data_IF_778298189328
#
_entry.id   IF_778298189328
#
_cell.length_a   1.000
_cell.length_b   1.000
_cell.length_c   1.000
_cell.angle_alpha   90.00
_cell.angle_beta   90.00
_cell.angle_gamma   90.00
#
_symmetry.space_group_name_H-M   'P 1'
#
loop_
_entity.id
_entity.type
_entity.pdbx_description
1 polymer ?
#
# COMPACT_ATOMS: atom_id res chain seq x y z
N UNK A 1 37.08 -1.57 48.52
CA UNK A 1 37.24 -0.63 47.98
C UNK A 1 38.55 -0.23 47.40
N UNK A 2 38.78 -0.51 46.45
CA UNK A 2 40.14 -0.03 45.18
C UNK A 2 39.91 -0.40 43.94
N UNK A 3 39.50 0.90 43.22
CA UNK A 3 40.07 1.35 41.65
C UNK A 3 39.74 0.20 41.03
N UNK A 4 38.99 0.20 39.87
CA UNK A 4 38.77 -0.11 38.40
C UNK A 4 39.15 0.54 38.18
N UNK A 5 40.58 0.57 37.13
CA UNK A 5 41.33 1.70 36.32
C UNK A 5 40.99 1.13 34.87
N UNK A 6 40.36 2.52 34.32
CA UNK A 6 39.54 2.23 32.97
C UNK A 6 39.98 3.25 31.96
N UNK A 7 41.39 2.40 31.57
CA UNK A 7 41.98 3.41 30.60
C UNK A 7 43.12 2.34 29.73
N UNK A 8 42.76 1.59 29.26
CA UNK A 8 43.47 1.37 27.70
C UNK A 8 42.73 0.82 26.20
N UNK A 9 42.08 2.10 25.78
CA UNK A 9 41.72 2.21 25.00
C UNK A 9 42.43 1.69 23.28
N UNK A 10 41.59 1.56 22.27
CA UNK A 10 42.54 1.08 21.47
C UNK A 10 43.87 0.89 20.89
N UNK A 11 44.01 -0.59 20.63
CA UNK A 11 45.12 -1.38 19.93
C UNK A 11 45.08 -2.60 19.55
N UNK A 12 43.63 -3.10 19.01
CA UNK A 12 43.53 -4.22 18.20
C UNK A 12 42.58 -4.35 16.87
N UNK A 13 42.78 -3.45 16.27
CA UNK A 13 42.76 -3.10 14.89
C UNK A 13 43.95 -4.24 14.22
N UNK A 14 43.28 -4.97 13.22
CA UNK A 14 44.02 -6.24 12.42
C UNK A 14 44.22 -7.33 12.98
N UNK A 15 43.54 -8.30 13.55
CA UNK A 15 43.63 -9.66 13.04
C UNK A 15 41.78 -10.31 13.39
N UNK A 16 41.20 -9.91 12.40
CA UNK A 16 40.16 -10.99 12.38
C UNK A 16 39.20 -10.50 10.57
N UNK A 17 39.59 -11.16 9.90
CA UNK A 17 39.20 -11.66 8.21
C UNK A 17 38.69 -12.61 8.00
N UNK A 18 37.22 -12.55 8.50
CA UNK A 18 36.36 -13.84 8.03
C UNK A 18 36.48 -13.38 6.03
N UNK A 19 37.12 -14.18 5.20
CA UNK A 19 37.15 -14.09 3.89
C UNK A 19 35.38 -14.89 3.54
N UNK A 20 34.42 -13.55 3.46
CA UNK A 20 33.19 -14.22 3.50
C UNK A 20 33.32 -14.52 1.81
N UNK A 21 33.12 -15.89 1.24
CA UNK A 21 32.91 -15.88 0.02
C UNK A 21 31.42 -15.43 -0.62
N UNK A 22 31.89 -13.98 -1.39
CA UNK A 22 30.33 -13.61 -1.88
C UNK A 22 29.95 -14.54 -3.68
N UNK A 23 29.09 -15.48 -2.58
CA UNK A 23 28.23 -15.87 -3.55
C UNK A 23 27.23 -15.23 -4.19
N UNK A 24 26.95 -14.69 -5.47
CA UNK A 24 25.87 -14.01 -6.04
C UNK A 24 24.55 -15.02 -6.10
N UNK A 25 24.20 -14.77 -4.93
CA UNK A 25 22.60 -15.41 -5.02
C UNK A 25 21.92 -14.71 -5.68
N UNK A 26 21.44 -15.11 -7.09
CA UNK A 26 20.76 -14.81 -7.82
C UNK A 26 19.37 -14.41 -7.43
N UNK A 27 19.00 -13.66 -6.43
CA UNK A 27 17.45 -13.42 -5.81
C UNK A 27 17.17 -13.32 -7.35
N UNK A 28 16.05 -14.09 -7.87
CA UNK A 28 15.26 -14.36 -9.53
C UNK A 28 13.79 -13.64 -8.43
N UNK A 29 14.11 -12.74 -8.80
CA UNK A 29 12.81 -11.18 -8.65
C UNK A 29 11.54 -12.11 -9.79
N UNK A 30 10.94 -12.73 -8.82
CA UNK A 30 9.38 -13.42 -9.75
C UNK A 30 8.40 -12.07 -9.68
N UNK A 31 8.40 -11.54 -10.39
CA UNK A 31 7.93 -10.31 -11.11
C UNK A 31 6.24 -10.79 -10.73
N UNK A 32 5.85 -11.20 -9.64
CA UNK A 32 4.08 -11.20 -9.60
C UNK A 32 3.53 -10.00 -10.18
N UNK A 33 2.47 -10.11 -10.86
CA UNK A 33 1.89 -8.93 -11.22
C UNK A 33 0.89 -7.94 -10.40
N UNK A 34 1.65 -7.28 -9.72
CA UNK A 34 1.03 -6.05 -9.11
C UNK A 34 -0.31 -5.75 -9.54
N UNK A 35 -1.02 -5.74 -8.42
CA UNK A 35 -2.87 -5.07 -8.95
C UNK A 35 -2.46 -3.91 -8.48
N UNK A 36 -2.57 -2.52 -9.25
CA UNK A 36 -2.60 -1.14 -9.12
C UNK A 36 -2.97 -0.24 -8.20
N UNK A 37 -2.45 0.52 -7.33
CA UNK A 37 -2.99 1.11 -6.01
C UNK A 37 -4.20 2.08 -6.27
N UNK A 38 -4.99 2.20 -5.26
CA UNK A 38 -6.07 3.13 -5.74
C UNK A 38 -4.93 4.80 -6.14
N UNK A 39 -4.07 5.38 -5.52
CA UNK A 39 -3.31 6.48 -6.04
C UNK A 39 -2.74 6.37 -7.49
N UNK A 40 -2.54 4.81 -7.84
CA UNK A 40 -1.93 5.10 -9.27
C UNK A 40 -3.43 4.70 -10.10
N UNK A 41 -4.40 4.02 -10.07
CA UNK A 41 -5.53 4.23 -10.78
C UNK A 41 -6.18 5.51 -10.94
N UNK A 42 -6.24 6.10 -9.64
CA UNK A 42 -6.25 7.87 -9.61
C UNK A 42 -6.07 8.53 -10.50
N UNK A 43 -4.65 8.45 -10.70
CA UNK A 43 -3.77 9.04 -11.80
C UNK A 43 -3.75 8.86 -12.96
N UNK A 44 -3.88 7.46 -12.84
CA UNK A 44 -4.22 7.19 -14.31
C UNK A 44 -5.83 7.51 -15.12
N UNK A 45 -6.46 7.66 -14.17
CA UNK A 45 -8.13 8.63 -14.91
C UNK A 45 -7.72 10.07 -14.77
N UNK A 46 -6.99 10.33 -14.00
CA UNK A 46 -6.50 12.05 -14.33
C UNK A 46 -5.88 12.29 -15.51
N UNK A 47 -5.27 11.33 -16.15
CA UNK A 47 -4.28 11.20 -17.61
C UNK A 47 -5.18 11.02 -18.35
N UNK A 48 -6.24 9.95 -18.69
CA UNK A 48 -7.14 9.42 -19.33
C UNK A 48 -7.74 10.74 -19.67
N UNK A 49 -8.08 11.92 -18.55
CA UNK A 49 -9.17 12.30 -19.06
C UNK A 49 -8.11 14.06 -19.37
N UNK A 50 -7.06 14.03 -19.29
CA UNK A 50 -6.25 14.92 -19.78
C UNK A 50 -5.96 14.43 -21.21
N UNK A 51 -6.09 13.54 -21.63
CA UNK A 51 -5.91 12.88 -22.91
C UNK A 51 -7.17 13.18 -24.11
N UNK A 52 -8.15 12.69 -23.64
CA UNK A 52 -9.70 13.17 -23.96
C UNK A 52 -9.75 14.75 -24.23
N UNK A 53 -9.54 15.41 -22.61
CA UNK A 53 -9.70 16.91 -23.25
C UNK A 53 -8.88 17.24 -24.66
N UNK A 54 -7.87 16.88 -24.73
CA UNK A 54 -7.00 17.33 -25.70
C UNK A 54 -7.69 17.00 -27.51
N UNK A 55 -8.28 15.72 -27.28
CA UNK A 55 -9.55 15.31 -28.68
C UNK A 55 -8.34 15.13 -29.42
N UNK A 56 -7.11 14.94 -29.79
CA UNK A 56 -5.73 15.35 -31.05
C UNK A 56 -5.58 13.73 -31.42
N UNK A 57 -6.16 12.37 -30.83
CA UNK A 57 -6.12 11.12 -31.38
C UNK A 57 -7.16 11.11 -32.18
N UNK A 58 -6.45 9.93 -32.72
CA UNK A 58 -7.76 9.02 -33.58
C UNK A 58 -9.12 8.71 -32.65
N UNK A 59 -10.27 8.89 -33.47
CA UNK A 59 -11.70 8.00 -32.52
C UNK A 59 -11.45 7.27 -31.76
N UNK A 60 -10.73 6.06 -32.54
CA UNK A 60 -10.74 4.35 -32.05
C UNK A 60 -9.91 4.73 -30.88
N UNK A 61 -9.18 5.56 -30.71
CA UNK A 61 -8.02 6.19 -29.25
C UNK A 61 -8.27 6.62 -28.61
N UNK A 62 -9.50 7.27 -29.03
CA UNK A 62 -10.25 8.17 -27.72
C UNK A 62 -11.19 7.31 -27.25
N UNK A 63 -11.68 6.45 -28.07
CA UNK A 63 -12.73 5.38 -27.39
C UNK A 63 -12.07 4.21 -26.33
N UNK A 64 -10.40 3.92 -27.17
CA UNK A 64 -10.23 3.01 -25.87
C UNK A 64 -10.11 3.64 -24.87
N UNK A 65 -9.62 4.97 -24.55
CA UNK A 65 -9.05 5.83 -23.12
C UNK A 65 -10.34 5.67 -22.65
N UNK A 66 -11.86 6.03 -23.37
CA UNK A 66 -13.26 6.18 -22.52
C UNK A 66 -13.44 5.00 -21.75
N UNK A 67 -13.21 4.06 -22.51
CA UNK A 67 -13.35 2.34 -21.72
C UNK A 67 -12.47 2.03 -20.95
N UNK A 68 -10.79 2.33 -20.96
CA UNK A 68 -10.05 2.23 -19.70
C UNK A 68 -10.75 2.86 -18.61
N UNK A 69 -10.82 4.09 -19.08
CA UNK A 69 -11.37 5.36 -17.68
C UNK A 69 -12.69 4.87 -17.25
N UNK A 70 -13.23 4.27 -17.64
CA UNK A 70 -14.92 3.61 -17.12
C UNK A 70 -14.53 1.98 -16.38
N UNK A 71 -13.59 1.43 -16.75
CA UNK A 71 -13.45 0.08 -15.97
C UNK A 71 -12.60 0.85 -14.69
N UNK A 72 -11.00 1.87 -14.73
CA UNK A 72 -10.95 2.22 -14.19
C UNK A 72 -12.06 2.20 -12.59
N UNK A 73 -12.77 3.71 -12.86
CA UNK A 73 -13.25 4.27 -12.56
C UNK A 73 -14.67 3.20 -11.92
N UNK A 74 -15.06 2.15 -12.31
CA UNK A 74 -15.83 0.79 -11.47
C UNK A 74 -14.60 0.22 -10.73
N UNK A 75 -13.81 -0.25 -10.83
CA UNK A 75 -12.95 -0.61 -10.20
C UNK A 75 -12.49 0.26 -8.42
N UNK A 76 -12.52 1.60 -8.64
CA UNK A 76 -12.31 2.24 -7.50
C UNK A 76 -13.63 2.69 -6.69
N UNK A 77 -14.84 2.43 -7.40
CA UNK A 77 -15.83 2.32 -6.71
C UNK A 77 -16.02 1.75 -6.08
N UNK A 78 -16.03 0.26 -6.63
CA UNK A 78 -16.16 -1.18 -5.89
C UNK A 78 -15.63 -1.18 -4.54
N UNK A 79 -14.02 -0.61 -4.57
CA UNK A 79 -13.18 -0.73 -3.73
C UNK A 79 -13.18 0.19 -2.77
N UNK A 80 -14.01 1.71 -2.84
CA UNK A 80 -14.47 1.92 -1.56
C UNK A 80 -15.53 1.34 -1.11
N UNK A 81 -16.57 1.37 -2.42
CA UNK A 81 -17.97 0.00 -1.55
C UNK A 81 -17.51 -0.65 -0.55
N UNK A 82 -16.39 -1.61 -0.45
CA UNK A 82 -15.41 -2.28 -0.06
C UNK A 82 -15.28 -1.99 1.29
N UNK A 83 -14.54 -1.09 1.28
CA UNK A 83 -13.71 -0.49 2.57
C UNK A 83 -15.13 0.40 3.43
N UNK A 84 -16.24 0.73 2.77
CA UNK A 84 -17.14 1.49 3.20
C UNK A 84 -18.01 0.36 4.16
N UNK A 85 -18.55 -0.75 3.98
CA UNK A 85 -18.73 -1.55 4.18
C UNK A 85 -18.22 -2.28 5.78
N UNK A 86 -16.94 -2.84 5.32
CA UNK A 86 -16.24 -2.88 6.43
C UNK A 86 -16.43 -2.10 7.52
N UNK A 87 -16.14 -0.71 7.55
CA UNK A 87 -16.12 0.63 8.30
C UNK A 87 -17.55 0.70 9.32
N UNK A 88 -18.60 -0.07 8.03
CA UNK A 88 -20.09 -0.53 9.22
C UNK A 88 -20.09 -1.64 9.50
N UNK A 89 -19.77 -2.55 8.84
CA UNK A 89 -19.51 -3.34 10.12
C UNK A 89 -18.49 -3.87 11.75
N UNK A 90 -17.35 -3.08 11.43
CA UNK A 90 -16.52 -2.63 12.21
C UNK A 90 -17.52 -2.40 13.59
N UNK A 91 -18.09 -0.86 13.02
CA UNK A 91 -18.63 -0.04 13.66
C UNK A 91 -19.70 -0.16 14.29
N UNK A 92 -20.65 -1.57 13.44
CA UNK A 92 -21.45 -2.02 14.67
C UNK A 92 -21.15 -3.23 15.16
N UNK A 93 -19.92 -3.99 15.36
CA UNK A 93 -19.84 -4.51 16.17
C UNK A 93 -19.31 -3.41 17.88
N UNK A 94 -18.52 -2.44 17.34
CA UNK A 94 -18.27 -2.00 18.29
C UNK A 94 -19.39 -1.29 19.01
N UNK A 95 -20.20 -1.25 18.85
CA UNK A 95 -21.45 -0.24 19.11
C UNK A 95 -22.33 -1.29 19.72
N UNK A 96 -22.36 -2.50 19.41
CA UNK A 96 -23.08 -3.97 19.89
C UNK A 96 -22.49 -4.07 21.15
N UNK A 97 -21.76 -3.75 21.93
CA UNK A 97 -21.29 -3.75 23.63
C UNK A 97 -21.87 -2.55 24.51
N UNK A 98 -22.54 -1.80 23.53
CA UNK A 98 -23.71 -0.85 24.89
C UNK A 98 -24.82 -0.38 24.85
N UNK A 99 -25.64 -1.45 24.57
CA UNK A 99 -27.42 -1.37 24.70
C UNK A 99 -27.76 -2.79 25.63
N UNK A 100 -27.46 -2.75 26.90
CA UNK A 100 -27.90 -3.24 27.66
C UNK A 100 -28.43 -2.23 28.65
N UNK A 101 -30.01 -1.65 28.56
CA UNK A 101 -30.37 -0.73 29.94
C UNK A 101 -31.42 -0.89 29.65
N UNK A 102 -32.45 -1.76 30.01
CA UNK A 102 -33.92 -2.00 30.57
C UNK A 102 -34.76 -0.75 30.08
N UNK A 103 -36.43 -1.58 29.89
CA UNK A 103 -37.69 -1.41 30.61
C UNK A 103 -37.88 -0.02 30.91
N UNK A 104 -38.78 0.54 29.80
CA UNK A 104 -40.01 1.41 30.44
C UNK A 104 -41.49 1.18 30.07
N UNK A 105 -42.03 0.45 30.64
CA UNK A 105 -43.78 0.32 30.35
C UNK A 105 -44.26 1.11 30.94
N UNK A 106 -44.73 2.25 29.88
CA UNK A 106 -45.74 3.10 30.48
C UNK A 106 -46.93 3.46 29.25
#
# INVERSE_FOLDING_TARGET
>A
MTAFDCTDALKLHRLWSPTLSHHPTTHSTIMAKKHPTLEEQLRRLEAIRAELERAELPIEDLVKLYEEGIAIAEHVRQRLQTVRQRIITVGKQLGASDQSSSEEDI
#
